data_IF_443037378478
#
_entry.id   IF_443037378478
#
_cell.length_a   1.000
_cell.length_b   1.000
_cell.length_c   1.000
_cell.angle_alpha   90.00
_cell.angle_beta   90.00
_cell.angle_gamma   90.00
#
_symmetry.space_group_name_H-M   'P 1'
#
loop_
_entity.id
_entity.type
_entity.pdbx_description
1 polymer ?
#
# COMPACT_ATOMS: atom_id res chain seq x y z
N UNK A 1 18.94 -1.09 4.80
CA UNK A 1 19.17 0.07 3.81
C UNK A 1 20.36 -0.19 3.49
N UNK A 2 21.10 0.66 4.22
CA UNK A 2 23.01 0.44 3.68
C UNK A 2 23.39 -0.56 2.70
N UNK A 3 23.14 -1.72 3.40
CA UNK A 3 23.52 -3.09 2.72
C UNK A 3 23.04 -3.76 1.69
N UNK A 4 21.90 -3.44 1.15
CA UNK A 4 20.82 -3.34 0.26
C UNK A 4 21.27 -2.34 -1.23
N UNK A 5 21.57 -1.17 -0.68
CA UNK A 5 22.09 0.05 -1.57
C UNK A 5 23.31 -0.48 -2.09
N UNK A 6 24.34 -0.97 -0.66
CA UNK A 6 25.70 -0.83 -1.18
C UNK A 6 25.71 -2.43 -2.28
N UNK A 7 24.68 -3.48 -1.86
CA UNK A 7 24.95 -4.94 -2.69
C UNK A 7 24.16 -4.68 -4.25
N UNK A 8 23.71 -3.56 -4.69
CA UNK A 8 22.90 -3.62 -5.69
C UNK A 8 23.60 -2.05 -5.87
N UNK A 9 24.75 -1.73 -6.66
CA UNK A 9 25.18 -0.01 -6.58
C UNK A 9 24.79 -0.26 -8.11
N UNK A 10 25.58 -1.24 -9.19
CA UNK A 10 25.80 -1.46 -10.28
C UNK A 10 24.49 -2.53 -10.81
N UNK A 11 23.31 -2.50 -10.47
CA UNK A 11 22.27 -3.02 -11.13
C UNK A 11 22.45 -3.74 -12.25
N UNK A 12 22.04 -4.84 -13.01
CA UNK A 12 22.32 -4.81 -14.26
C UNK A 12 20.80 -4.48 -14.79
N UNK A 13 20.65 -4.50 -16.32
CA UNK A 13 19.78 -4.17 -16.83
C UNK A 13 17.98 -5.11 -16.35
N UNK A 14 18.33 -6.52 -16.06
CA UNK A 14 17.30 -7.67 -15.86
C UNK A 14 16.56 -7.52 -14.19
N UNK A 15 17.68 -7.48 -13.34
CA UNK A 15 17.54 -6.33 -12.03
C UNK A 15 16.65 -5.00 -12.26
N UNK A 16 16.97 -4.09 -13.08
CA UNK A 16 16.42 -2.98 -13.56
C UNK A 16 14.85 -3.43 -13.57
N UNK A 17 14.68 -3.77 -15.52
CA UNK A 17 13.63 -4.67 -15.41
C UNK A 17 12.29 -5.12 -14.29
N UNK A 18 13.11 -6.43 -13.73
CA UNK A 18 12.18 -7.03 -13.17
C UNK A 18 11.74 -5.81 -11.58
N UNK A 19 12.68 -4.68 -11.34
CA UNK A 19 12.13 -3.68 -10.25
C UNK A 19 11.06 -2.70 -11.33
N UNK A 20 11.03 -2.33 -12.08
CA UNK A 20 9.99 -1.90 -12.70
C UNK A 20 9.04 -2.51 -13.05
N UNK A 21 8.90 -3.71 -13.31
CA UNK A 21 8.03 -4.56 -13.90
C UNK A 21 7.32 -4.53 -12.19
N UNK A 22 7.61 -4.47 -11.34
CA UNK A 22 6.89 -5.22 -10.15
C UNK A 22 6.75 -3.34 -9.26
N UNK A 23 6.86 -2.73 -9.62
CA UNK A 23 6.63 -1.36 -9.39
C UNK A 23 5.29 -1.12 -10.26
N UNK A 24 5.28 -1.02 -11.50
CA UNK A 24 4.30 -0.65 -12.41
C UNK A 24 3.19 -1.57 -11.99
N UNK A 25 3.26 -2.99 -11.79
CA UNK A 25 2.20 -3.61 -11.37
C UNK A 25 1.51 -3.28 -9.85
N UNK A 26 2.25 -2.91 -9.34
CA UNK A 26 1.47 -2.45 -7.70
C UNK A 26 0.71 -1.14 -7.93
N UNK A 27 1.46 -0.43 -8.59
CA UNK A 27 0.97 0.57 -9.41
C UNK A 27 -0.26 0.78 -9.77
N UNK A 28 -0.76 -0.22 -10.80
CA UNK A 28 -1.93 -0.55 -11.44
C UNK A 28 -2.58 -1.39 -10.49
N UNK A 29 -2.42 -2.37 -10.08
CA UNK A 29 -3.16 -2.85 -8.32
C UNK A 29 -3.57 -1.58 -7.79
N UNK A 30 -2.94 -0.42 -7.21
CA UNK A 30 -3.23 0.40 -6.22
C UNK A 30 -4.30 1.36 -6.87
N UNK A 31 -4.25 1.57 -8.40
CA UNK A 31 -5.47 2.10 -9.18
C UNK A 31 -6.55 1.51 -9.38
N UNK A 32 -6.53 -0.01 -9.74
CA UNK A 32 -7.44 -0.98 -9.86
C UNK A 32 -8.33 -0.90 -8.37
N UNK A 33 -8.00 -0.88 -7.75
CA UNK A 33 -8.21 -1.08 -6.31
C UNK A 33 -9.15 0.06 -5.27
N UNK A 34 -8.23 0.69 -5.81
CA UNK A 34 -8.32 2.27 -4.81
C UNK A 34 -9.19 3.32 -5.75
N UNK A 35 -9.09 3.26 -6.72
CA UNK A 35 -9.13 4.14 -8.12
C UNK A 35 -8.74 5.78 -7.80
N UNK A 36 -9.82 6.77 -7.90
CA UNK A 36 -9.22 8.16 -7.61
C UNK A 36 -8.91 8.25 -6.58
N UNK A 37 -9.35 7.02 -5.52
CA UNK A 37 -8.49 7.52 -3.84
C UNK A 37 -7.28 6.73 -3.48
N UNK A 38 -6.35 6.48 -4.58
CA UNK A 38 -5.39 5.98 -4.55
C UNK A 38 -4.59 6.87 -3.69
N UNK A 39 -3.89 6.45 -2.43
CA UNK A 39 -3.00 7.12 -1.34
C UNK A 39 -3.54 8.33 -0.71
N UNK A 40 -4.92 8.12 -0.80
CA UNK A 40 -6.14 9.53 -0.23
C UNK A 40 -6.07 8.96 2.03
N UNK A 41 -6.11 9.68 2.12
CA UNK A 41 -6.77 9.59 3.40
C UNK A 41 -8.28 9.96 3.37
N UNK A 42 -9.36 8.55 4.44
CA UNK A 42 -10.49 8.58 4.41
C UNK A 42 -10.76 9.61 5.99
N UNK A 43 -11.27 10.10 5.96
CA UNK A 43 -12.02 11.00 7.25
C UNK A 43 -12.94 11.90 7.51
N UNK A 44 -13.71 11.83 8.53
CA UNK A 44 -15.31 12.56 8.96
C UNK A 44 -16.07 12.71 7.46
N UNK A 45 -16.07 11.18 6.99
CA UNK A 45 -16.78 10.86 5.74
C UNK A 45 -16.28 10.99 4.19
N UNK A 46 -15.44 12.20 4.43
CA UNK A 46 -14.89 12.06 2.65
C UNK A 46 -13.21 11.62 2.39
N UNK A 47 -12.96 11.38 1.25
CA UNK A 47 -11.72 11.48 1.45
C UNK A 47 -10.90 12.83 0.88
N UNK A 48 -9.79 13.02 1.79
CA UNK A 48 -8.98 14.29 1.58
C UNK A 48 -8.45 14.00 0.55
N UNK A 49 -8.02 15.48 -0.76
CA UNK A 49 -7.35 15.32 -1.69
C UNK A 49 -5.90 15.73 -0.87
N UNK A 50 -5.23 15.26 -0.35
CA UNK A 50 -4.28 15.36 -0.12
C UNK A 50 -3.34 13.51 0.01
N UNK A 51 -2.31 13.72 -0.77
CA UNK A 51 -1.88 12.41 -1.10
C UNK A 51 -0.65 12.27 0.40
N UNK A 52 -0.66 11.14 0.78
CA UNK A 52 0.12 10.68 2.24
C UNK A 52 1.13 9.79 1.83
N UNK A 53 2.38 9.76 1.83
CA UNK A 53 3.44 9.29 2.00
C UNK A 53 3.20 7.80 2.57
N UNK A 54 2.40 8.31 3.95
CA UNK A 54 2.35 6.86 4.81
C UNK A 54 1.25 5.95 3.96
N UNK A 55 0.62 6.53 3.22
CA UNK A 55 -0.53 5.78 2.46
C UNK A 55 -0.27 5.16 1.59
N UNK A 56 0.82 5.56 0.87
CA UNK A 56 1.42 5.07 -0.34
C UNK A 56 2.27 4.00 0.23
N UNK A 57 2.76 4.04 1.21
CA UNK A 57 3.84 2.97 1.58
C UNK A 57 3.11 1.71 1.73
N UNK A 58 1.86 2.00 2.62
CA UNK A 58 0.88 1.41 2.91
C UNK A 58 0.72 -0.04 1.49
N UNK A 59 0.09 0.74 1.16
CA UNK A 59 -1.15 0.62 -0.23
C UNK A 59 0.29 -0.20 -1.17
N UNK A 60 1.11 0.09 -1.54
CA UNK A 60 2.12 0.12 -2.69
C UNK A 60 2.77 -1.34 -2.13
N UNK A 61 3.51 -1.48 -0.97
CA UNK A 61 3.99 -2.74 -0.36
C UNK A 61 2.87 -3.95 -0.18
N UNK A 62 1.29 -3.48 0.77
CA UNK A 62 0.46 -4.45 0.54
C UNK A 62 0.06 -5.19 -0.53
N UNK A 63 0.03 -4.55 -2.09
CA UNK A 63 -0.47 -4.44 -2.72
C UNK A 63 0.80 -5.81 -3.95
N UNK A 64 2.11 -5.16 -3.34
CA UNK A 64 3.56 -6.15 -3.99
C UNK A 64 3.40 -7.61 -3.56
N UNK A 65 2.65 -7.59 -2.26
CA UNK A 65 3.06 -8.83 -1.39
C UNK A 65 2.02 -10.20 -1.48
N UNK A 66 1.01 -9.73 -2.81
CA UNK A 66 0.26 -10.50 -3.32
C UNK A 66 0.02 -11.20 -4.55
N UNK A 67 -0.38 -12.02 -4.77
CA UNK A 67 -0.24 -12.76 -6.57
C UNK A 67 -1.56 -12.17 -6.86
N UNK A 68 -1.42 -12.35 -7.95
CA UNK A 68 -2.09 -12.31 -9.43
C UNK A 68 -3.72 -12.53 -8.77
N UNK A 69 -3.79 -13.92 -8.73
CA UNK A 69 -4.97 -14.32 -8.27
C UNK A 69 -5.57 -13.91 -6.74
N UNK A 70 -4.97 -13.49 -5.80
CA UNK A 70 -5.27 -12.59 -4.66
C UNK A 70 -5.87 -11.38 -5.31
N UNK A 71 -5.25 -10.61 -5.90
CA UNK A 71 -5.49 -8.87 -6.54
C UNK A 71 -6.81 -9.15 -7.42
N UNK A 72 -7.07 -10.03 -8.17
CA UNK A 72 -7.92 -10.31 -8.83
C UNK A 72 -9.56 -10.40 -8.23
N UNK A 73 -9.01 -11.15 -6.61
CA UNK A 73 -10.48 -11.62 -5.94
C UNK A 73 -10.48 -10.32 -5.15
N UNK A 74 -9.98 -9.51 -4.59
CA UNK A 74 -9.70 -7.82 -3.63
C UNK A 74 -10.82 -7.43 -4.61
N UNK A 75 -10.34 -7.15 -6.43
CA UNK A 75 -11.16 -6.17 -6.95
C UNK A 75 -12.10 -6.85 -7.49
N UNK A 76 -12.31 -8.31 -7.52
CA UNK A 76 -13.93 -8.28 -7.45
C UNK A 76 -14.56 -8.05 -6.35
N UNK A 77 -14.18 -7.68 -5.04
CA UNK A 77 -15.17 -7.36 -4.35
C UNK A 77 -14.58 -5.94 -3.45
N UNK A 78 -14.31 -4.81 -4.43
CA UNK A 78 -13.56 -3.65 -3.82
C UNK A 78 -14.26 -2.95 -3.38
N UNK A 79 -15.68 -3.26 -3.59
CA UNK A 79 -16.52 -2.25 -2.60
C UNK A 79 -17.10 -2.57 -1.44
N UNK A 80 -16.74 -3.76 -1.25
CA UNK A 80 -16.82 -4.60 0.32
C UNK A 80 -15.44 -3.66 0.76
N UNK A 81 -14.28 -4.31 0.17
CA UNK A 81 -12.80 -3.88 0.73
C UNK A 81 -12.74 -2.88 0.72
N UNK A 82 -13.01 -1.50 -0.01
CA UNK A 82 -13.33 -0.06 0.31
C UNK A 82 -13.87 0.35 1.62
N UNK A 83 -14.77 0.00 2.11
CA UNK A 83 -15.92 -0.21 2.86
C UNK A 83 -14.86 -0.55 4.63
N UNK A 84 -14.67 -1.63 4.34
CA UNK A 84 -13.79 -1.96 5.65
C UNK A 84 -12.25 -1.50 5.60
N UNK A 85 -11.64 -0.72 4.38
CA UNK A 85 -10.66 -0.29 4.51
C UNK A 85 -10.65 1.39 5.25
N UNK A 86 -11.52 2.24 4.77
CA UNK A 86 -12.36 3.13 5.12
C UNK A 86 -12.32 3.34 6.78
N UNK A 87 -12.78 2.05 7.31
CA UNK A 87 -12.68 1.60 8.88
C UNK A 87 -11.23 1.52 9.63
N UNK A 88 -10.55 1.57 8.73
CA UNK A 88 -8.71 1.42 9.42
C UNK A 88 -8.98 3.09 10.11
N UNK A 89 -9.60 3.83 9.15
CA UNK A 89 -9.26 5.25 9.73
C UNK A 89 -10.09 5.65 10.56
N UNK A 90 -10.45 4.63 11.84
CA UNK A 90 -11.18 4.69 12.85
C UNK A 90 -10.18 4.64 13.81
N UNK A 91 -9.29 3.49 13.58
CA UNK A 91 -8.26 3.08 14.35
C UNK A 91 -7.26 4.50 14.54
N UNK A 92 -7.32 5.04 15.81
CA UNK A 92 -6.19 6.07 15.92
C UNK A 92 -4.61 5.81 15.83
N UNK A 93 -4.08 4.23 15.98
CA UNK A 93 -2.71 3.95 15.81
C UNK A 93 -2.76 3.76 14.41
N UNK A 94 -3.26 3.27 13.51
CA UNK A 94 -3.31 3.58 12.30
C UNK A 94 -3.33 5.28 11.59
N UNK A 95 -4.53 6.26 11.65
CA UNK A 95 -3.93 7.11 11.51
C UNK A 95 -2.43 7.65 12.11
N UNK A 96 -2.18 7.47 13.36
CA UNK A 96 -0.85 8.54 13.59
C UNK A 96 0.17 7.73 12.69
N UNK A 97 0.02 6.46 12.10
CA UNK A 97 1.08 5.72 11.40
C UNK A 97 1.59 5.89 9.99
N UNK A 98 0.01 6.87 9.39
CA UNK A 98 -0.07 6.91 7.98
C UNK A 98 0.12 8.27 7.82
N UNK A 99 0.51 9.01 9.25
CA UNK A 99 0.79 10.84 9.29
C UNK A 99 2.28 10.77 9.23
N UNK A 100 2.82 10.18 9.91
CA UNK A 100 4.31 9.80 10.07
C UNK A 100 5.50 9.36 9.48
N UNK A 101 6.73 10.21 9.07
CA UNK A 101 7.51 9.66 8.12
C UNK A 101 7.84 8.52 8.26
N UNK A 102 8.82 7.59 7.74
CA UNK A 102 9.68 6.49 7.88
C UNK A 102 10.73 6.36 9.16
N UNK A 103 10.67 7.51 9.58
CA UNK A 103 11.72 7.46 10.88
C UNK A 103 11.06 6.68 12.53
N UNK A 104 10.34 6.06 11.96
CA UNK A 104 9.59 5.07 13.23
C UNK A 104 9.20 3.81 12.29
N UNK A 105 10.37 2.66 12.57
CA UNK A 105 10.37 1.42 11.96
C UNK A 105 9.04 0.65 12.34
N UNK A 106 8.14 1.15 13.67
CA UNK A 106 7.19 0.37 14.37
C UNK A 106 5.83 0.94 13.70
N UNK A 107 5.74 1.85 13.36
CA UNK A 107 4.57 2.60 12.73
C UNK A 107 4.47 2.45 11.19
N UNK A 108 5.47 2.05 10.31
CA UNK A 108 5.76 1.66 9.17
C UNK A 108 5.32 0.22 9.00
N UNK A 109 5.89 -0.49 9.91
CA UNK A 109 5.35 -1.80 9.69
C UNK A 109 3.40 -1.91 10.24
N UNK A 110 3.38 -1.37 10.99
CA UNK A 110 2.11 -1.14 11.79
C UNK A 110 0.99 -1.13 10.56
N UNK A 111 1.25 -0.24 9.81
CA UNK A 111 0.78 0.53 8.73
C UNK A 111 0.71 -0.26 7.56
N UNK A 112 1.44 -1.02 6.89
CA UNK A 112 1.72 -2.03 5.88
C UNK A 112 1.26 -3.42 6.17
N UNK A 113 0.97 -3.81 7.55
CA UNK A 113 0.11 -4.68 8.24
C UNK A 113 -1.33 -5.06 7.85
N UNK A 114 -1.70 -4.03 8.34
CA UNK A 114 -3.26 -3.78 8.85
C UNK A 114 -3.58 -3.93 7.26
N UNK A 115 -3.22 -2.67 6.49
CA UNK A 115 -3.51 -2.75 5.54
C UNK A 115 -3.34 -4.29 4.49
N UNK A 116 -2.40 -4.52 4.63
CA UNK A 116 -2.40 -6.57 4.02
C UNK A 116 -3.65 -7.21 4.83
N UNK A 117 -3.89 -7.04 5.85
CA UNK A 117 -4.98 -7.91 6.85
C UNK A 117 -6.30 -7.35 5.98
N UNK A 118 -6.49 -5.77 5.48
CA UNK A 118 -7.37 -5.43 5.13
C UNK A 118 -8.15 -6.09 3.72
N UNK A 119 -6.71 -6.36 3.03
CA UNK A 119 -6.74 -6.84 1.75
C UNK A 119 -6.96 -8.15 1.98
N UNK A 120 -6.19 -9.43 2.45
CA UNK A 120 -6.50 -10.29 2.90
C UNK A 120 -7.89 -11.24 3.62
N UNK A 121 -8.66 -10.28 3.48
CA UNK A 121 -10.07 -10.32 4.32
C UNK A 121 -11.05 -10.64 2.68
N UNK A 122 -10.31 -10.16 1.58
CA UNK A 122 -11.28 -10.36 0.35
C UNK A 122 -10.13 -11.20 -0.79
N UNK A 123 -9.45 -11.54 -0.17
CA UNK A 123 -8.22 -11.84 -1.32
C UNK A 123 -8.09 -13.48 -1.95
#
# INVERSE_FOLDING_TARGET
>A
MNSYMRAHRDPDEKFLSEKESQFVRALAACESIFGRHAFQRFERGQWRNQMLSGLYDAQMIAVSSMSDYQLSTVIRNREKMIARYKDLFDDEDFNAAIRTGTNTPRRLTYRIMRTIECLSDFA
#
